data_IF_563421909941
#
_entry.id   IF_563421909941
#
_cell.length_a   1.000
_cell.length_b   1.000
_cell.length_c   1.000
_cell.angle_alpha   90.00
_cell.angle_beta   90.00
_cell.angle_gamma   90.00
#
_symmetry.space_group_name_H-M   'P 1'
#
loop_
_entity.id
_entity.type
_entity.pdbx_description
1 polymer ?
#
# COMPACT_ATOMS: atom_id res chain seq x y z
N UNK A 1 6.79 28.34 10.11
CA UNK A 1 8.00 27.26 10.48
C UNK A 1 7.98 26.81 8.85
N UNK A 2 8.92 26.39 8.05
CA UNK A 2 8.69 25.88 6.73
C UNK A 2 8.91 24.45 6.91
N UNK A 3 7.68 23.52 6.67
CA UNK A 3 7.77 22.27 6.69
C UNK A 3 9.09 22.24 5.73
N UNK A 4 9.41 20.95 6.40
CA UNK A 4 10.97 19.88 6.07
C UNK A 4 10.26 18.88 4.79
N UNK A 5 10.33 19.21 3.26
CA UNK A 5 10.03 18.60 2.92
C UNK A 5 10.69 17.32 2.19
N UNK A 6 11.59 16.86 2.87
CA UNK A 6 13.00 16.01 2.72
C UNK A 6 12.52 14.63 3.92
N UNK A 7 12.34 14.87 5.06
CA UNK A 7 11.47 14.35 5.81
C UNK A 7 10.08 13.20 5.49
N UNK A 8 9.31 14.53 4.24
CA UNK A 8 8.75 13.51 3.98
C UNK A 8 9.17 12.75 2.68
N UNK A 9 9.92 13.07 1.94
CA UNK A 9 10.84 12.26 0.60
C UNK A 9 11.36 11.46 1.19
N UNK A 10 12.21 11.20 2.44
CA UNK A 10 12.72 9.98 2.94
C UNK A 10 11.83 8.83 3.16
N UNK A 11 10.24 9.30 3.64
CA UNK A 11 9.08 8.30 3.52
C UNK A 11 8.58 8.00 2.57
N UNK A 12 8.51 8.82 1.59
CA UNK A 12 7.44 8.77 0.54
C UNK A 12 7.89 8.94 -0.63
N UNK A 13 7.93 8.39 -1.74
CA UNK A 13 8.72 8.11 -3.04
C UNK A 13 8.47 9.19 -4.18
N UNK A 14 6.87 9.55 -4.06
CA UNK A 14 5.66 10.31 -4.64
C UNK A 14 5.45 11.66 -4.66
N UNK A 15 4.53 12.12 -4.92
CA UNK A 15 3.87 13.11 -4.71
C UNK A 15 2.93 13.73 -3.22
N UNK A 16 4.06 13.13 -2.27
CA UNK A 16 3.40 13.19 -0.99
C UNK A 16 2.69 14.76 -0.49
N UNK A 17 3.27 16.09 -1.07
CA UNK A 17 2.73 17.68 -1.05
C UNK A 17 1.65 17.37 -1.21
N UNK A 18 0.85 16.50 -2.35
CA UNK A 18 -0.44 16.17 -2.30
C UNK A 18 -1.55 15.98 -1.18
N UNK A 19 -1.14 15.22 -0.27
CA UNK A 19 -1.66 14.76 0.43
C UNK A 19 -2.44 15.58 1.30
N UNK A 20 -1.55 16.64 1.57
CA UNK A 20 -2.24 17.56 2.56
C UNK A 20 -2.40 16.79 4.53
N UNK A 21 -2.72 17.83 5.08
CA UNK A 21 -2.86 17.28 6.57
C UNK A 21 -4.09 16.18 6.73
N UNK A 22 -4.99 16.42 6.27
CA UNK A 22 -6.21 14.92 6.25
C UNK A 22 -5.31 13.56 5.99
N UNK A 23 -4.71 13.27 4.93
CA UNK A 23 -4.70 12.38 4.71
C UNK A 23 -2.89 11.67 5.48
N UNK A 24 -2.17 12.51 5.94
CA UNK A 24 -1.32 12.23 6.77
C UNK A 24 -1.64 11.83 7.90
N UNK A 25 -2.96 12.57 8.86
CA UNK A 25 -3.27 11.91 9.94
C UNK A 25 -4.06 10.60 9.22
N UNK A 26 -4.61 10.43 8.68
CA UNK A 26 -5.20 9.30 8.33
C UNK A 26 -4.46 8.11 7.89
N UNK A 27 -3.16 8.53 7.51
CA UNK A 27 -2.13 7.92 7.07
C UNK A 27 -1.60 7.54 8.80
N UNK A 28 -1.50 8.20 9.57
CA UNK A 28 -0.72 7.68 11.01
C UNK A 28 -1.76 6.95 11.87
N UNK A 29 -2.98 6.96 11.86
CA UNK A 29 -4.06 6.30 11.70
C UNK A 29 -4.05 4.79 11.83
N UNK A 30 -3.47 4.75 10.34
CA UNK A 30 -3.16 3.07 9.46
C UNK A 30 -2.19 2.72 10.28
N UNK A 31 -1.47 3.33 10.07
CA UNK A 31 0.39 3.01 10.47
C UNK A 31 0.23 2.29 12.50
N UNK A 32 -0.23 3.27 13.00
CA UNK A 32 -0.82 3.37 14.38
C UNK A 32 -1.76 0.98 14.63
N UNK A 33 -2.45 1.16 14.12
CA UNK A 33 -3.48 0.11 13.67
C UNK A 33 -2.68 -1.15 13.13
N UNK A 34 -1.40 -0.45 12.47
CA UNK A 34 -0.77 -1.69 11.64
C UNK A 34 0.37 -1.87 11.79
N UNK A 35 0.72 -1.75 13.02
CA UNK A 35 2.12 -2.17 13.30
C UNK A 35 3.64 -1.67 12.81
N UNK A 36 3.32 -0.23 12.01
CA UNK A 36 3.97 0.70 11.36
C UNK A 36 4.99 0.02 10.30
N UNK A 37 4.32 -0.18 9.09
CA UNK A 37 5.20 -0.54 8.45
C UNK A 37 4.90 0.11 6.87
N UNK A 38 5.30 -0.29 5.57
CA UNK A 38 4.86 0.21 4.63
C UNK A 38 3.68 1.25 4.52
N UNK A 39 3.49 2.28 3.67
CA UNK A 39 1.91 2.72 3.23
C UNK A 39 1.94 3.12 1.72
N UNK A 40 0.78 2.82 1.35
CA UNK A 40 0.39 3.13 -0.44
C UNK A 40 -0.70 3.67 -0.53
N UNK A 41 -0.61 4.90 -0.93
CA UNK A 41 -2.28 5.71 -1.19
C UNK A 41 -2.74 5.79 -2.70
N UNK A 42 -3.96 5.74 -3.39
CA UNK A 42 -4.36 6.33 -4.44
C UNK A 42 -5.73 6.84 -4.35
N UNK A 43 -6.14 6.63 -5.96
CA UNK A 43 -7.26 7.10 -6.20
C UNK A 43 -8.11 6.49 -6.50
N UNK A 44 -9.96 6.76 -5.93
CA UNK A 44 -10.64 6.27 -6.60
C UNK A 44 -11.42 5.91 -8.02
N UNK A 45 -10.48 6.05 -8.82
CA UNK A 45 -11.15 5.92 -9.83
C UNK A 45 -10.75 4.52 -10.61
N UNK A 46 -11.06 4.20 -11.94
CA UNK A 46 -11.13 3.22 -12.77
C UNK A 46 -9.87 1.99 -12.44
N UNK A 47 -8.96 2.36 -12.48
CA UNK A 47 -7.92 1.67 -12.09
C UNK A 47 -7.06 1.69 -10.81
N UNK A 48 -7.92 2.55 -9.70
CA UNK A 48 -7.12 2.28 -8.54
C UNK A 48 -5.74 3.03 -8.33
N UNK A 49 -5.54 4.07 -9.05
CA UNK A 49 -3.92 4.83 -9.46
C UNK A 49 -3.33 5.13 -8.23
N UNK A 50 -2.32 4.40 -8.31
CA UNK A 50 -1.35 4.89 -7.03
C UNK A 50 -0.88 6.22 -6.70
N UNK A 51 -1.07 6.98 -5.98
CA UNK A 51 -0.78 8.23 -5.98
C UNK A 51 0.78 8.37 -5.38
N UNK A 52 1.04 7.53 -3.99
CA UNK A 52 2.41 7.81 -2.96
C UNK A 52 2.52 6.34 -2.34
N UNK A 53 4.21 5.82 -2.80
CA UNK A 53 4.06 4.43 -2.06
C UNK A 53 5.55 4.80 -1.08
N UNK A 54 5.51 4.44 0.18
CA UNK A 54 6.57 4.49 1.09
C UNK A 54 7.81 3.62 0.59
N UNK A 55 9.18 4.29 0.75
CA UNK A 55 10.00 3.66 0.77
C UNK A 55 10.50 2.58 0.99
N UNK A 56 9.66 1.86 2.64
CA UNK A 56 10.13 1.01 3.23
C UNK A 56 9.19 -0.43 2.45
N UNK A 57 8.28 0.17 1.88
CA UNK A 57 7.15 -0.62 0.95
C UNK A 57 7.97 -1.32 -0.38
N UNK A 58 8.57 -0.07 -0.73
CA UNK A 58 9.24 -0.58 -2.45
C UNK A 58 10.02 -1.27 -1.95
N UNK A 59 11.27 -0.88 -0.35
CA UNK A 59 11.95 -1.81 -0.36
C UNK A 59 11.75 -3.35 -0.11
N UNK A 60 10.44 -3.46 0.69
CA UNK A 60 10.23 -5.37 1.15
C UNK A 60 9.54 -5.71 -0.27
N UNK A 61 9.56 -5.12 -1.38
CA UNK A 61 8.47 -5.27 -2.74
C UNK A 61 9.90 -5.65 -4.06
N UNK A 62 11.37 -5.10 -3.27
CA UNK A 62 12.52 -5.40 -3.77
C UNK A 62 12.37 -4.33 -5.38
N UNK A 63 11.41 -3.48 -4.74
CA UNK A 63 11.21 -2.57 -6.36
C UNK A 63 11.65 -1.31 -5.94
N UNK A 64 11.82 -0.23 -6.80
CA UNK A 64 12.23 1.40 -7.25
C UNK A 64 10.95 1.65 -6.92
N UNK A 65 10.60 2.80 -7.11
CA UNK A 65 9.25 3.56 -7.43
C UNK A 65 8.71 3.85 -8.81
N UNK A 66 9.73 4.17 -9.14
CA UNK A 66 10.03 3.91 -11.45
C UNK A 66 9.33 2.00 -11.15
N UNK A 67 10.46 1.12 -11.32
CA UNK A 67 10.07 -0.22 -11.30
C UNK A 67 8.62 -0.53 -11.01
N UNK A 68 7.93 -0.52 -9.82
CA UNK A 68 6.68 -0.71 -9.35
C UNK A 68 5.51 0.27 -10.30
N UNK A 69 6.07 1.26 -10.58
CA UNK A 69 5.06 1.86 -11.60
C UNK A 69 5.27 1.44 -13.24
N UNK A 70 5.96 1.14 -13.77
CA UNK A 70 6.17 0.10 -14.59
C UNK A 70 5.50 -0.83 -14.52
N UNK A 71 5.68 -2.18 -13.46
CA UNK A 71 5.16 -3.76 -13.43
C UNK A 71 3.44 -3.27 -13.41
N UNK A 72 3.44 -2.32 -12.34
CA UNK A 72 1.92 -1.74 -11.90
C UNK A 72 0.78 -1.46 -13.25
N UNK A 73 2.05 -0.73 -14.34
CA UNK A 73 1.44 0.80 -15.30
C UNK A 73 0.52 1.38 -13.79
N UNK A 74 0.82 1.85 -12.74
CA UNK A 74 0.56 2.72 -11.72
C UNK A 74 -1.31 2.75 -11.34
N UNK A 75 -1.47 1.11 -11.89
CA UNK A 75 -2.90 0.23 -11.20
C UNK A 75 -2.71 -0.50 -9.61
N UNK A 76 -2.98 0.10 -8.46
CA UNK A 76 -2.65 -1.40 -7.70
C UNK A 76 -4.03 -2.54 -7.99
N UNK A 77 -4.75 -2.20 -8.65
CA UNK A 77 -5.19 -3.74 -9.28
C UNK A 77 -4.26 -5.18 -10.07
N UNK A 78 -3.32 -4.09 -10.38
CA UNK A 78 -2.22 -4.71 -11.15
C UNK A 78 -0.74 -5.28 -10.07
N UNK A 79 -1.39 -4.96 -8.70
CA UNK A 79 -0.17 -5.18 -7.05
C UNK A 79 -0.51 -6.39 -6.63
N UNK A 80 -1.56 -5.95 -6.66
CA UNK A 80 -2.38 -7.18 -6.18
C UNK A 80 -2.02 -8.73 -6.64
N UNK A 81 -2.08 -9.93 -6.09
CA UNK A 81 -1.71 -10.83 -7.04
C UNK A 81 -3.15 -11.42 -7.38
N UNK A 82 -3.32 -12.03 -8.73
CA UNK A 82 -4.35 -11.98 -9.42
C UNK A 82 -5.40 -12.89 -8.78
N UNK A 83 -5.57 -14.17 -7.54
CA UNK A 83 -6.75 -14.67 -6.79
C UNK A 83 -7.14 -14.05 -5.91
N UNK A 84 -6.79 -12.51 -5.56
CA UNK A 84 -7.29 -11.85 -4.74
C UNK A 84 -8.48 -10.90 -5.05
N UNK A 85 -9.60 -11.50 -5.63
CA UNK A 85 -10.73 -11.01 -6.46
C UNK A 85 -11.02 -9.56 -5.94
N UNK A 86 -11.05 -9.56 -4.64
CA UNK A 86 -11.78 -8.96 -3.80
C UNK A 86 -11.59 -7.27 -4.19
N UNK A 87 -10.11 -7.88 -4.38
CA UNK A 87 -9.46 -6.13 -4.49
C UNK A 87 -9.18 -5.58 -5.93
N UNK A 88 -9.92 -6.54 -7.33
CA UNK A 88 -9.97 -6.00 -8.30
C UNK A 88 -11.36 -5.43 -8.71
N UNK A 89 -12.19 -5.68 -7.71
CA UNK A 89 -13.73 -5.21 -7.96
C UNK A 89 -13.88 -3.81 -6.97
N UNK A 90 -14.11 -2.40 -7.86
CA UNK A 90 -13.67 -1.11 -7.11
C UNK A 90 -14.72 -0.80 -5.88
N UNK A 91 -15.59 -1.82 -6.33
CA UNK A 91 -16.88 -1.28 -5.05
C UNK A 91 -16.26 -1.85 -4.16
N UNK A 92 -16.13 -3.31 -4.25
CA UNK A 92 -15.64 -4.16 -2.71
C UNK A 92 -14.58 -3.47 -2.12
N UNK A 93 -13.39 -2.95 -2.91
CA UNK A 93 -12.42 -2.35 -2.13
C UNK A 93 -12.84 -1.46 -1.72
N UNK A 94 -13.59 0.07 -2.43
CA UNK A 94 -14.22 0.90 -2.09
C UNK A 94 -14.79 0.84 0.27
N UNK A 95 -15.56 -0.51 -0.23
CA UNK A 95 -16.12 -0.72 1.31
C UNK A 95 -15.21 -1.27 2.16
N UNK A 96 -14.04 -1.57 2.11
CA UNK A 96 -13.02 -2.15 2.79
C UNK A 96 -12.90 -1.09 3.46
N UNK A 97 -13.23 -1.17 4.89
CA UNK A 97 -12.62 -0.33 5.84
C UNK A 97 -11.40 -1.19 7.21
N UNK A 98 -10.93 -0.44 7.19
CA UNK A 98 -10.08 -1.04 8.81
C UNK A 98 -9.02 -2.41 8.21
N UNK A 99 -8.74 -3.71 8.66
CA UNK A 99 -8.04 -4.80 8.43
C UNK A 99 -8.57 -5.64 7.42
N UNK A 100 -7.44 -5.94 6.62
CA UNK A 100 -7.50 -7.09 5.48
C UNK A 100 -6.70 -7.64 5.33
N UNK A 101 -6.11 -8.57 4.55
CA UNK A 101 -5.69 -9.48 4.03
C UNK A 101 -5.15 -9.63 2.70
N UNK A 102 -4.08 -9.52 1.75
CA UNK A 102 -4.13 -10.12 0.61
C UNK A 102 -2.55 -10.61 0.33
N UNK A 103 -2.65 -10.85 -0.97
CA UNK A 103 -0.94 -11.26 -1.55
C UNK A 103 -0.56 -9.99 -2.12
N UNK A 104 0.92 -8.90 -2.41
CA UNK A 104 1.48 -7.80 -3.32
C UNK A 104 2.27 -8.75 -4.54
N UNK A 105 2.58 -8.37 -5.38
CA UNK A 105 3.58 -8.86 -6.10
C UNK A 105 5.11 -7.85 -5.94
N UNK A 106 6.21 -9.11 -5.67
CA UNK A 106 7.41 -8.56 -5.85
C UNK A 106 7.85 -8.25 -7.08
N UNK A 107 9.15 -7.88 -7.46
CA UNK A 107 9.60 -7.02 -8.45
C UNK A 107 9.64 -8.47 -9.51
N UNK A 108 10.35 -9.67 -8.86
CA UNK A 108 10.06 -11.22 -9.82
C UNK A 108 8.98 -11.51 -10.05
N UNK A 109 7.58 -11.05 -9.52
CA UNK A 109 6.57 -10.98 -9.92
C UNK A 109 5.93 -12.47 -8.84
N UNK A 110 6.56 -12.65 -7.35
CA UNK A 110 6.20 -13.75 -6.81
C UNK A 110 5.26 -13.14 -5.89
N UNK A 111 4.21 -13.73 -5.11
CA UNK A 111 3.11 -13.39 -4.40
C UNK A 111 3.70 -13.02 -2.82
N UNK A 112 3.69 -12.30 -2.06
CA UNK A 112 3.78 -12.41 -0.50
C UNK A 112 3.03 -11.77 0.44
N UNK A 113 2.49 -12.39 1.39
CA UNK A 113 1.36 -12.16 1.90
C UNK A 113 1.27 -10.88 2.52
N UNK A 114 0.56 -9.86 3.07
CA UNK A 114 0.19 -8.68 3.67
C UNK A 114 -0.71 -8.62 4.60
N UNK A 115 -0.78 -7.76 5.27
CA UNK A 115 -1.72 -7.48 6.16
C UNK A 115 -1.91 -5.59 5.65
N UNK A 116 -3.50 -5.47 5.39
CA UNK A 116 -3.43 -4.23 5.36
C UNK A 116 -4.50 -3.69 6.59
N UNK A 117 -4.08 -2.20 6.74
CA UNK A 117 -5.07 -1.45 7.06
C UNK A 117 -5.83 0.02 5.81
N UNK A 118 -6.72 -0.02 5.90
CA UNK A 118 -6.94 0.67 4.74
C UNK A 118 -8.26 2.15 5.47
N UNK A 119 -7.99 3.12 5.11
CA UNK A 119 -8.86 4.05 5.50
C UNK A 119 -8.84 5.30 4.54
N UNK A 120 -10.39 5.74 4.39
CA UNK A 120 -10.29 6.86 3.20
C UNK A 120 -10.01 8.35 3.57
N UNK A 121 -9.45 8.92 2.60
CA UNK A 121 -9.35 10.87 3.14
C UNK A 121 -9.29 11.23 2.27
N UNK A 122 -9.34 12.75 1.75
CA UNK A 122 -9.26 13.68 0.56
C UNK A 122 -7.74 14.05 0.67
N UNK A 123 -7.71 14.50 -0.82
CA UNK A 123 -6.29 14.98 -0.64
C UNK A 123 -5.81 16.74 -0.59
N UNK A 124 -5.58 17.37 -0.84
CA UNK A 124 -5.22 18.87 -0.60
C UNK A 124 -6.42 19.70 -1.63
N UNK A 125 -7.33 18.78 -2.64
CA UNK A 125 -8.26 19.54 -3.77
C UNK A 125 -9.28 18.91 -3.24
N UNK A 126 -9.63 18.06 -2.07
CA UNK A 126 -10.73 17.73 -1.65
C UNK A 126 -10.93 16.20 -2.41
N UNK A 127 -10.16 15.90 -3.16
CA UNK A 127 -10.60 14.53 -3.92
C UNK A 127 -10.42 13.04 -2.88
N UNK A 128 -11.32 12.63 -3.16
CA UNK A 128 -11.31 10.95 -1.99
C UNK A 128 -9.85 10.19 -2.82
N UNK A 129 -9.41 9.99 -1.56
CA UNK A 129 -8.13 8.97 -1.70
C UNK A 129 -8.37 7.58 -1.00
N UNK A 130 -7.86 6.65 -0.95
CA UNK A 130 -7.73 5.90 -0.32
C UNK A 130 -6.45 5.50 0.89
N UNK A 131 -6.12 4.71 1.40
CA UNK A 131 -4.85 4.95 2.45
C UNK A 131 -4.64 3.59 2.69
N UNK A 132 -3.64 3.26 2.47
CA UNK A 132 -2.76 1.72 3.31
C UNK A 132 -1.78 1.69 4.19
N UNK A 133 -1.59 1.25 5.34
CA UNK A 133 -1.03 0.87 5.56
C UNK A 133 -0.28 -0.73 5.38
N UNK A 134 0.81 -1.23 5.11
CA UNK A 134 0.56 -2.39 4.71
C UNK A 134 1.87 -3.41 5.54
N UNK A 135 1.77 -4.25 5.97
CA UNK A 135 2.66 -5.30 6.75
C UNK A 135 2.97 -6.52 6.22
N UNK A 136 4.19 -6.95 5.97
CA UNK A 136 4.57 -8.20 5.30
C UNK A 136 4.11 -9.45 6.72
N UNK A 137 3.75 -10.01 6.12
CA UNK A 137 3.42 -11.05 7.01
C UNK A 137 4.47 -12.63 6.74
N UNK A 138 5.75 -11.95 6.67
CA UNK A 138 6.99 -12.94 6.42
C UNK A 138 6.71 -14.13 7.77
N UNK A 139 5.94 -14.02 8.75
CA UNK A 139 6.31 -14.94 9.82
C UNK A 139 4.86 -16.11 9.20
N UNK A 140 3.78 -15.66 8.94
CA UNK A 140 3.11 -16.56 8.29
C UNK A 140 4.04 -17.08 6.89
N UNK A 141 4.51 -16.78 5.94
CA UNK A 141 5.06 -17.51 5.20
C UNK A 141 6.19 -18.35 5.87
N UNK A 142 6.85 -17.98 6.42
CA UNK A 142 7.80 -19.31 7.47
C UNK A 142 7.13 -20.32 8.00
N UNK A 143 6.24 -20.20 8.69
CA UNK A 143 5.24 -21.11 9.01
C UNK A 143 4.43 -22.04 7.93
N UNK A 144 4.53 -21.22 7.20
CA UNK A 144 3.61 -22.22 6.13
C UNK A 144 5.20 -23.13 5.30
N UNK A 145 6.12 -22.62 5.31
CA UNK A 145 7.32 -23.28 4.81
C UNK A 145 7.58 -24.00 6.10
N UNK A 146 7.62 -24.24 6.81
CA UNK A 146 8.22 -25.07 7.72
C UNK A 146 6.59 -25.97 8.02
N UNK A 147 6.17 -25.98 8.36
CA UNK A 147 4.63 -27.02 8.12
C UNK A 147 4.87 -27.75 6.85
N UNK A 148 5.11 -27.40 5.56
CA UNK A 148 5.39 -27.97 3.96
C UNK A 148 7.07 -29.11 4.37
N UNK A 149 7.73 -28.48 5.56
CA UNK A 149 8.75 -28.96 5.15
C UNK A 149 8.23 -30.70 6.59
N UNK A 150 7.65 -30.03 7.11
CA UNK A 150 7.56 -31.58 8.24
C UNK A 150 6.53 -32.67 7.00
N UNK A 151 5.63 -31.88 6.52
CA UNK A 151 5.04 -33.36 5.52
C UNK A 151 5.64 -33.41 4.52
#
# INVERSE_FOLDING_TARGET
MKFDRRLTDEIYTSDTVRLGKNAFQAMQETIYHNGGVGTITGYYDAELSILSVSDLLLHNLNHSYASLMEQTKGSLKNLFYKKDAIFLDNARFRQLQGEGEGQFLTADGSPVYVRLYKKDAVDTDGTPIWIMSVQMNWAYENLALVNESIH
#
